data_IF_741797481779
#
_entry.id   IF_741797481779
#
_cell.length_a   1.000
_cell.length_b   1.000
_cell.length_c   1.000
_cell.angle_alpha   90.00
_cell.angle_beta   90.00
_cell.angle_gamma   90.00
#
_symmetry.space_group_name_H-M   'P 1'
#
loop_
_entity.id
_entity.type
_entity.pdbx_description
1 polymer ?
#
# COMPACT_ATOMS: atom_id res chain seq x y z
N UNK A 1 5.36 46.78 -51.38
CA UNK A 1 4.93 48.06 -51.52
C UNK A 1 4.33 47.87 -50.19
N UNK A 2 4.04 48.98 -48.84
CA UNK A 2 2.74 49.27 -47.82
C UNK A 2 1.80 49.76 -48.45
N UNK A 3 0.62 49.23 -47.89
CA UNK A 3 -0.23 50.26 -46.94
C UNK A 3 -1.18 49.03 -46.14
N UNK A 4 -1.14 49.17 -44.70
CA UNK A 4 -1.56 49.60 -43.76
C UNK A 4 -2.63 50.50 -44.13
N UNK A 5 -4.21 49.96 -43.50
CA UNK A 5 -4.30 49.59 -41.77
C UNK A 5 -5.89 49.59 -41.78
N UNK A 6 -6.62 49.23 -40.70
CA UNK A 6 -6.42 49.74 -39.51
C UNK A 6 -7.69 48.73 -38.62
N UNK A 7 -7.46 49.10 -37.19
CA UNK A 7 -8.09 48.32 -36.28
C UNK A 7 -9.68 48.79 -36.27
N UNK A 8 -10.55 47.37 -35.33
CA UNK A 8 -11.55 48.00 -34.94
C UNK A 8 -11.68 46.78 -34.15
N UNK A 9 -11.55 46.79 -32.36
CA UNK A 9 -11.46 46.17 -31.24
C UNK A 9 -12.91 46.68 -30.92
N UNK A 10 -13.34 45.88 -30.63
CA UNK A 10 -15.30 45.89 -29.43
C UNK A 10 -14.95 44.97 -28.41
N UNK A 11 -14.69 45.50 -27.50
CA UNK A 11 -15.01 45.05 -26.28
C UNK A 11 -16.10 45.18 -25.78
N UNK A 12 -17.06 44.42 -24.96
CA UNK A 12 -18.23 44.52 -24.50
C UNK A 12 -19.02 43.29 -24.38
N UNK A 13 -19.99 42.14 -23.73
CA UNK A 13 -19.80 42.79 -21.71
C UNK A 13 -20.20 40.82 -21.68
N UNK A 14 -19.90 41.17 -20.44
CA UNK A 14 -20.90 40.44 -19.47
C UNK A 14 -21.31 38.67 -20.04
N UNK A 15 -20.72 37.63 -19.42
CA UNK A 15 -20.16 37.52 -17.86
C UNK A 15 -21.57 36.94 -16.72
N UNK A 16 -22.38 35.81 -17.66
CA UNK A 16 -22.87 35.27 -16.66
C UNK A 16 -23.16 33.50 -17.47
N UNK A 17 -21.86 32.87 -16.87
CA UNK A 17 -22.53 31.73 -16.49
C UNK A 17 -22.31 31.53 -15.25
N UNK A 18 -23.01 31.20 -14.71
CA UNK A 18 -23.68 30.40 -13.34
C UNK A 18 -23.16 29.53 -13.51
N UNK A 19 -22.02 29.00 -13.12
CA UNK A 19 -20.84 27.33 -12.57
C UNK A 19 -21.49 27.49 -10.75
N UNK A 20 -22.20 26.39 -11.24
CA UNK A 20 -22.24 25.85 -9.81
C UNK A 20 -21.02 26.01 -8.61
N UNK A 21 -21.24 26.68 -7.85
CA UNK A 21 -20.45 27.23 -6.57
C UNK A 21 -20.13 25.56 -6.25
N UNK A 22 -19.13 24.78 -6.25
CA UNK A 22 -19.04 23.49 -5.71
C UNK A 22 -19.11 24.13 -4.15
N UNK A 23 -19.48 23.16 -3.55
CA UNK A 23 -19.75 22.94 -1.76
C UNK A 23 -18.15 22.69 -1.90
N UNK A 24 -16.99 23.54 -0.56
CA UNK A 24 -15.88 23.01 -0.13
C UNK A 24 -16.48 22.19 0.83
N UNK A 25 -17.41 20.86 0.59
CA UNK A 25 -16.65 19.96 1.62
C UNK A 25 -15.45 20.20 2.13
N UNK A 26 -15.06 21.18 3.20
CA UNK A 26 -14.12 21.13 3.84
C UNK A 26 -14.44 19.37 4.86
N UNK A 27 -13.36 18.85 4.50
CA UNK A 27 -13.29 17.44 5.48
C UNK A 27 -12.52 18.42 6.63
N UNK A 28 -13.45 18.61 7.64
CA UNK A 28 -13.42 19.03 8.98
C UNK A 28 -11.90 17.61 9.27
N UNK A 29 -10.72 18.19 10.13
CA UNK A 29 -10.24 17.18 10.74
C UNK A 29 -11.34 16.34 11.66
N UNK A 30 -11.79 15.42 11.40
CA UNK A 30 -11.99 14.22 11.95
C UNK A 30 -11.25 13.81 12.85
N UNK A 31 -11.46 14.27 14.54
CA UNK A 31 -11.17 13.55 15.44
C UNK A 31 -11.52 11.85 15.34
N UNK A 32 -9.94 11.16 15.12
CA UNK A 32 -9.44 10.00 14.33
C UNK A 32 -10.44 8.96 15.83
N UNK A 33 -11.24 8.58 15.80
CA UNK A 33 -12.56 7.31 16.53
C UNK A 33 -10.74 6.17 16.32
N UNK A 34 -10.57 5.82 18.03
CA UNK A 34 -9.77 4.74 17.99
C UNK A 34 -10.37 3.53 17.26
N UNK A 35 -9.87 3.07 16.46
CA UNK A 35 -10.73 1.93 16.16
C UNK A 35 -10.59 1.29 14.68
N UNK A 36 -10.75 2.31 13.73
CA UNK A 36 -11.49 1.55 12.36
C UNK A 36 -10.31 2.39 11.06
N UNK A 37 -9.71 2.44 11.25
CA UNK A 37 -8.19 3.00 9.90
C UNK A 37 -7.31 2.29 9.86
N UNK A 38 -6.55 1.66 8.79
CA UNK A 38 -5.84 0.98 8.30
C UNK A 38 -4.64 2.09 8.04
N UNK A 39 -3.48 1.83 8.84
CA UNK A 39 -2.19 2.54 9.27
C UNK A 39 -1.69 2.32 7.70
N UNK A 40 -1.79 3.74 7.08
CA UNK A 40 -0.95 4.02 5.42
C UNK A 40 0.04 4.89 6.07
N UNK A 41 1.02 4.77 5.39
CA UNK A 41 2.41 5.57 5.87
C UNK A 41 2.23 6.93 5.08
N UNK A 42 2.31 8.47 5.44
CA UNK A 42 2.05 9.13 4.88
C UNK A 42 3.17 9.51 3.49
N UNK A 43 2.45 10.18 2.56
CA UNK A 43 3.03 10.44 1.01
C UNK A 43 3.70 8.94 0.78
N UNK A 44 3.70 8.02 1.37
CA UNK A 44 4.22 6.56 0.47
C UNK A 44 4.36 6.39 -0.68
N UNK A 45 3.07 6.98 -1.82
CA UNK A 45 3.61 6.77 -3.22
C UNK A 45 4.34 7.41 -3.68
N UNK A 46 4.69 9.28 -3.02
CA UNK A 46 5.44 10.18 -3.63
C UNK A 46 6.96 9.34 -3.18
N UNK A 47 7.09 8.92 -2.07
CA UNK A 47 8.29 8.39 -2.06
C UNK A 47 8.94 7.22 -2.56
N UNK A 48 8.11 6.11 -2.74
CA UNK A 48 7.96 4.64 -3.82
C UNK A 48 8.37 5.76 -5.22
N UNK A 49 8.15 6.77 -5.66
CA UNK A 49 8.39 7.51 -7.02
C UNK A 49 9.45 7.87 -6.78
N UNK A 50 10.26 8.75 -6.06
CA UNK A 50 11.12 9.03 -6.16
C UNK A 50 12.44 8.17 -5.69
N UNK A 51 12.02 6.86 -5.20
CA UNK A 51 12.67 5.49 -5.11
C UNK A 51 12.84 5.00 -6.71
N UNK A 52 11.98 5.30 -7.57
CA UNK A 52 11.93 4.80 -8.91
C UNK A 52 10.81 2.81 -8.69
N UNK A 53 10.06 3.14 -8.06
CA UNK A 53 9.84 1.99 -7.62
C UNK A 53 8.28 1.96 -7.83
N UNK A 54 7.85 1.18 -8.62
CA UNK A 54 6.24 0.61 -9.03
C UNK A 54 5.70 0.00 -8.02
N UNK A 55 4.35 0.02 -7.34
CA UNK A 55 3.80 -0.59 -6.27
C UNK A 55 3.31 -2.05 -6.98
N UNK A 56 3.60 -3.15 -6.56
CA UNK A 56 2.80 -4.06 -7.01
C UNK A 56 1.76 -4.62 -6.05
N UNK A 57 1.97 -4.78 -4.08
CA UNK A 57 0.60 -4.71 -3.39
C UNK A 57 0.85 -4.11 -2.49
N UNK A 58 0.26 -3.32 -1.79
CA UNK A 58 0.16 -3.00 -0.41
C UNK A 58 -0.56 -3.11 0.46
N UNK A 59 0.27 -3.76 1.65
CA UNK A 59 -0.41 -4.45 3.05
C UNK A 59 -0.65 -3.70 4.35
N UNK A 60 -1.69 -3.06 4.21
CA UNK A 60 -1.59 -1.91 5.36
C UNK A 60 -2.44 -3.06 6.23
N UNK A 61 -1.93 -2.62 7.53
CA UNK A 61 -2.00 -2.70 9.24
C UNK A 61 -3.01 -2.02 9.77
N UNK A 62 -3.68 -2.30 11.13
CA UNK A 62 -4.06 -1.27 12.10
C UNK A 62 -3.29 -0.96 12.28
N UNK A 63 -2.00 -0.98 12.55
CA UNK A 63 -1.05 -0.34 12.95
C UNK A 63 0.67 -0.11 12.23
N UNK A 64 1.53 0.68 12.69
CA UNK A 64 2.85 0.53 11.89
C UNK A 64 3.65 -1.11 12.11
N UNK A 65 4.70 -1.92 11.57
CA UNK A 65 4.81 -0.86 9.69
C UNK A 65 3.41 -1.07 9.15
N UNK A 66 4.11 0.18 7.52
CA UNK A 66 2.97 -0.20 6.44
C UNK A 66 3.93 -0.86 5.35
N UNK A 67 3.64 -1.85 5.15
CA UNK A 67 4.57 -2.70 4.00
C UNK A 67 4.02 -2.89 3.03
N UNK A 68 4.95 -2.42 1.34
CA UNK A 68 4.62 -2.26 -0.01
C UNK A 68 5.28 -3.50 -0.57
N UNK A 69 4.84 -4.30 -1.08
CA UNK A 69 5.60 -4.98 -2.27
C UNK A 69 5.55 -3.80 -3.85
N UNK A 70 6.91 -3.98 -3.81
CA UNK A 70 7.14 -3.31 -5.09
C UNK A 70 7.88 -3.27 -6.10
N UNK A 71 8.59 -3.56 -7.11
CA UNK A 71 8.89 -3.99 -8.34
C UNK A 71 10.11 -2.27 -8.86
N UNK A 72 11.12 -2.69 -9.15
CA UNK A 72 11.92 -1.78 -9.80
C UNK A 72 12.01 -1.51 -11.26
N UNK A 73 13.04 -0.71 -12.05
CA UNK A 73 13.04 -0.88 -13.43
C UNK A 73 13.28 -2.44 -14.17
N UNK A 74 14.21 -3.39 -13.04
CA UNK A 74 14.29 -4.47 -13.67
C UNK A 74 13.05 -5.37 -13.55
N UNK A 75 11.86 -5.08 -12.74
CA UNK A 75 11.65 -6.52 -12.62
C UNK A 75 11.18 -7.13 -11.24
N UNK A 76 12.60 -6.67 -10.49
CA UNK A 76 13.12 -7.30 -9.30
C UNK A 76 12.39 -6.55 -7.78
N UNK A 77 11.15 -7.57 -7.17
CA UNK A 77 10.71 -7.24 -6.40
C UNK A 77 11.13 -6.83 -4.95
N UNK A 78 10.36 -5.87 -4.29
CA UNK A 78 11.37 -6.02 -3.00
C UNK A 78 10.49 -5.82 -1.98
N UNK A 79 10.18 -6.13 -0.78
CA UNK A 79 9.44 -5.03 0.36
C UNK A 79 9.87 -3.36 0.76
N UNK A 80 9.14 -3.08 0.95
CA UNK A 80 9.37 -1.14 1.53
C UNK A 80 8.74 -1.56 2.68
N UNK A 81 9.36 -0.84 4.15
CA UNK A 81 8.25 -1.20 5.11
C UNK A 81 8.87 0.28 5.54
N UNK A 82 7.71 1.12 5.52
CA UNK A 82 7.82 2.18 6.48
C UNK A 82 7.09 2.16 8.07
N UNK A 83 7.76 2.63 8.63
CA UNK A 83 7.70 2.76 10.22
C UNK A 83 7.14 4.48 10.53
N UNK A 84 6.80 3.93 11.89
CA UNK A 84 6.31 4.80 12.75
C UNK A 84 7.44 6.42 12.86
N UNK A 85 8.81 6.18 12.81
CA UNK A 85 9.69 6.61 13.17
C UNK A 85 10.11 7.39 12.16
N UNK A 86 9.55 7.55 10.75
CA UNK A 86 9.56 7.68 9.56
C UNK A 86 11.00 6.75 9.28
N UNK A 87 11.44 5.77 9.53
CA UNK A 87 12.42 4.71 9.01
C UNK A 87 11.42 4.49 7.96
N UNK A 88 12.92 3.91 6.86
CA UNK A 88 12.19 2.90 5.80
C UNK A 88 13.45 1.97 5.33
N UNK A 89 12.84 0.39 5.28
CA UNK A 89 13.65 -0.49 4.56
C UNK A 89 13.26 -1.15 4.00
N UNK A 90 14.15 -1.46 3.12
CA UNK A 90 13.63 -1.93 1.56
C UNK A 90 14.60 -3.42 1.69
N UNK A 91 13.57 -4.61 1.98
CA UNK A 91 13.75 -6.40 1.78
C UNK A 91 14.15 -6.55 0.56
N UNK A 92 15.14 -7.33 -0.03
CA UNK A 92 14.81 -8.46 -1.10
C UNK A 92 13.62 -9.24 -1.27
N UNK A 93 13.11 -9.34 -2.21
CA UNK A 93 12.03 -10.22 -2.15
C UNK A 93 12.81 -11.56 -3.13
N UNK A 94 12.85 -12.95 -2.76
CA UNK A 94 13.74 -13.93 -3.53
C UNK A 94 12.25 -14.31 -4.71
N UNK A 95 11.44 -14.30 -4.09
CA UNK A 95 10.25 -14.93 -4.67
C UNK A 95 9.20 -13.88 -4.88
N UNK A 96 8.55 -13.48 -6.15
CA UNK A 96 7.46 -13.02 -6.85
C UNK A 96 6.51 -12.64 -6.38
N UNK A 97 5.37 -11.19 -6.14
CA UNK A 97 4.40 -11.59 -5.13
C UNK A 97 3.45 -12.54 -5.98
N UNK A 98 3.17 -12.16 -7.32
CA UNK A 98 2.48 -13.36 -8.08
C UNK A 98 2.71 -14.77 -8.42
N UNK A 99 3.76 -15.26 -7.77
CA UNK A 99 4.12 -16.58 -7.05
C UNK A 99 3.91 -16.75 -6.26
N UNK A 100 3.82 -15.95 -5.04
CA UNK A 100 3.63 -16.24 -3.89
C UNK A 100 1.78 -16.51 -3.96
N UNK A 101 0.89 -15.70 -4.26
CA UNK A 101 -0.20 -15.66 -5.18
C UNK A 101 -0.68 -17.45 -5.45
N UNK A 102 -0.20 -17.59 -6.50
CA UNK A 102 -0.19 -19.17 -6.94
C UNK A 102 -0.03 -20.58 -5.93
N UNK A 103 1.15 -19.86 -5.06
CA UNK A 103 1.24 -21.47 -4.64
C UNK A 103 0.88 -20.87 -2.96
N UNK A 104 -0.10 -20.20 -2.74
CA UNK A 104 -1.04 -19.72 -1.81
C UNK A 104 -2.12 -20.39 -2.45
N UNK A 105 -3.19 -20.11 -3.68
CA UNK A 105 -4.21 -20.87 -4.05
C UNK A 105 -3.70 -22.44 -4.49
N UNK A 106 -2.60 -23.33 -4.84
CA UNK A 106 -2.24 -24.29 -5.01
C UNK A 106 -2.26 -24.89 -3.54
N UNK A 107 -2.51 -24.57 -2.29
CA UNK A 107 -2.71 -25.31 -1.29
C UNK A 107 -4.26 -25.06 -0.63
N UNK A 108 -4.99 -24.46 -1.80
CA UNK A 108 -6.58 -24.60 -1.34
C UNK A 108 -7.13 -23.24 -0.95
N UNK A 109 -6.41 -22.06 -0.76
CA UNK A 109 -6.60 -21.13 -0.19
C UNK A 109 -7.36 -20.14 -1.58
N UNK A 110 -8.37 -19.07 -1.02
CA UNK A 110 -8.74 -18.47 -2.48
C UNK A 110 -8.04 -17.19 -2.54
N UNK A 111 -7.73 -16.88 -3.39
CA UNK A 111 -7.47 -15.48 -4.21
C UNK A 111 -7.99 -15.26 -4.99
N UNK A 112 -8.92 -15.24 -5.35
CA UNK A 112 -9.62 -15.08 -6.83
C UNK A 112 -10.21 -13.35 -7.09
N UNK A 113 -10.93 -12.88 -5.75
CA UNK A 113 -11.14 -11.80 -5.85
C UNK A 113 -10.33 -10.91 -5.20
N UNK A 114 -10.93 -9.32 -5.27
CA UNK A 114 -9.92 -8.76 -4.47
C UNK A 114 -10.04 -9.00 -2.77
N UNK A 115 -11.11 -8.93 -2.24
CA UNK A 115 -11.45 -9.00 -1.18
C UNK A 115 -10.87 -10.43 -0.40
N UNK A 116 -10.70 -11.36 -1.18
CA UNK A 116 -9.45 -12.88 -0.94
C UNK A 116 -8.65 -12.42 -0.81
N UNK A 117 -7.86 -11.39 -1.99
CA UNK A 117 -6.52 -10.91 -1.35
C UNK A 117 -6.45 -10.10 -0.72
N UNK A 118 -7.00 -9.73 0.20
CA UNK A 118 -6.74 -8.75 1.40
C UNK A 118 -6.21 -9.49 2.29
N UNK A 119 -6.59 -11.07 2.32
CA UNK A 119 -6.26 -12.01 3.48
C UNK A 119 -4.68 -11.95 3.52
N UNK A 120 -4.46 -12.37 1.95
CA UNK A 120 -2.71 -12.35 2.13
C UNK A 120 -1.97 -11.30 2.45
N UNK A 121 -1.36 -11.21 3.29
CA UNK A 121 -0.58 -10.23 4.50
C UNK A 121 1.13 -10.41 4.06
N UNK A 122 1.83 -9.75 4.56
CA UNK A 122 3.43 -9.87 4.27
C UNK A 122 3.83 -8.92 5.52
N UNK A 123 3.91 -9.65 6.63
CA UNK A 123 4.33 -8.73 8.51
C UNK A 123 5.70 -9.34 8.37
N UNK A 124 6.10 -8.25 9.50
CA UNK A 124 7.41 -8.85 10.17
C UNK A 124 7.62 -8.66 11.49
N UNK A 125 8.31 -9.77 11.89
CA UNK A 125 8.30 -10.38 13.23
C UNK A 125 10.12 -10.43 14.06
N UNK A 126 10.26 -9.80 14.67
CA UNK A 126 11.87 -10.21 14.90
C UNK A 126 12.40 -9.60 13.62
N UNK A 127 12.42 -8.50 13.05
CA UNK A 127 13.12 -8.52 11.70
C UNK A 127 12.99 -9.21 10.70
N UNK A 128 12.29 -10.21 10.55
CA UNK A 128 12.05 -11.12 9.22
C UNK A 128 10.64 -11.25 8.87
N UNK A 129 10.48 -11.03 7.65
CA UNK A 129 9.29 -11.43 6.88
C UNK A 129 8.47 -12.47 6.62
N UNK A 130 6.98 -12.59 7.01
CA UNK A 130 6.73 -13.92 6.67
C UNK A 130 5.38 -13.30 5.76
N UNK A 131 5.03 -14.40 4.91
CA UNK A 131 3.58 -14.49 4.56
C UNK A 131 2.41 -15.06 5.07
N UNK A 132 1.45 -14.34 5.51
CA UNK A 132 0.52 -15.14 6.04
C UNK A 132 -0.81 -14.97 5.19
N UNK A 133 -1.94 -16.18 5.39
CA UNK A 133 -2.83 -16.28 4.99
C UNK A 133 -4.14 -16.72 5.67
N UNK A 134 -5.23 -16.03 6.29
CA UNK A 134 -6.33 -16.41 7.24
C UNK A 134 -7.39 -16.54 6.24
N UNK A 135 -8.24 -17.75 6.09
CA UNK A 135 -9.96 -17.44 5.37
C UNK A 135 -10.71 -17.59 6.43
N UNK A 136 -10.41 -17.71 8.07
CA UNK A 136 -11.48 -18.32 8.89
C UNK A 136 -11.92 -19.81 8.86
N UNK A 137 -11.29 -20.71 7.68
CA UNK A 137 -11.30 -22.18 7.90
C UNK A 137 -9.62 -23.06 8.13
N UNK A 138 -8.68 -22.53 7.79
CA UNK A 138 -7.45 -22.51 8.00
C UNK A 138 -6.08 -21.42 7.96
N UNK A 139 -5.26 -21.13 8.50
CA UNK A 139 -4.11 -20.31 8.02
C UNK A 139 -3.10 -21.15 7.32
N UNK A 140 -1.92 -20.26 6.66
CA UNK A 140 -0.96 -20.83 6.14
C UNK A 140 0.46 -19.47 6.43
N UNK A 141 1.11 -19.92 6.56
CA UNK A 141 2.20 -19.43 7.15
C UNK A 141 3.90 -19.48 6.20
N UNK A 142 4.37 -18.28 5.45
CA UNK A 142 5.23 -18.84 5.09
C UNK A 142 6.51 -17.81 5.05
N UNK A 143 7.57 -18.26 5.03
CA UNK A 143 8.93 -17.60 4.53
C UNK A 143 8.91 -16.83 3.35
N UNK A 144 9.66 -15.88 3.04
CA UNK A 144 9.81 -15.24 1.67
C UNK A 144 10.15 -16.05 0.83
N UNK A 145 10.82 -17.14 0.75
CA UNK A 145 10.86 -18.26 -0.36
C UNK A 145 9.91 -19.24 -0.72
N UNK A 146 8.77 -18.60 0.34
CA UNK A 146 7.23 -19.66 -0.35
C UNK A 146 7.39 -20.70 0.42
N UNK A 147 8.13 -21.21 1.23
CA UNK A 147 8.31 -22.51 2.10
C UNK A 147 7.50 -22.38 3.19
N UNK A 148 6.99 -23.49 3.88
CA UNK A 148 5.86 -22.84 5.17
C UNK A 148 6.60 -23.12 5.79
N UNK A 149 6.61 -22.12 7.23
CA UNK A 149 6.96 -21.80 8.25
C UNK A 149 6.37 -22.18 9.18
N UNK A 150 7.06 -22.63 11.07
CA UNK A 150 6.25 -22.55 12.26
C UNK A 150 5.67 -21.08 12.11
N UNK A 151 4.45 -21.18 12.82
CA UNK A 151 3.61 -19.35 13.38
C UNK A 151 4.76 -18.65 14.23
N UNK A 152 5.41 -17.98 13.49
CA UNK A 152 5.90 -16.83 14.05
C UNK A 152 5.50 -16.42 15.69
N UNK A 153 4.13 -15.93 15.63
CA UNK A 153 3.58 -15.59 16.63
C UNK A 153 3.31 -16.34 17.85
N UNK A 154 3.03 -18.10 17.56
CA UNK A 154 3.37 -18.90 19.07
C UNK A 154 5.00 -18.73 19.28
N UNK A 155 5.92 -18.61 18.82
CA UNK A 155 7.09 -18.44 19.68
C UNK A 155 7.43 -17.20 20.80
N UNK A 156 6.30 -15.82 20.42
CA UNK A 156 6.67 -14.74 21.08
C UNK A 156 5.60 -14.96 22.53
N UNK A 157 4.37 -16.20 22.75
CA UNK A 157 4.19 -15.87 23.66
C UNK A 157 4.89 -16.64 24.94
N UNK A 158 5.82 -17.58 24.52
CA UNK A 158 6.74 -18.28 25.52
C UNK A 158 7.88 -17.35 26.05
N UNK A 159 7.86 -16.32 25.24
CA UNK A 159 9.31 -15.29 26.09
C UNK A 159 8.11 -14.26 26.37
N UNK A 160 7.11 -14.07 26.54
CA UNK A 160 6.08 -12.99 27.22
C UNK A 160 5.38 -12.83 28.73
N UNK A 161 6.41 -14.15 29.61
CA UNK A 161 5.91 -14.17 30.99
C UNK A 161 7.22 -14.09 31.75
N UNK A 162 7.25 -12.97 32.47
CA UNK A 162 7.97 -12.21 33.34
C UNK A 162 8.68 -10.93 33.56
N UNK A 163 7.82 -9.90 33.97
CA UNK A 163 8.86 -8.69 34.80
C UNK A 163 7.57 -8.00 35.16
#
# INVERSE_FOLDING_TARGET
>A
MKKLAAVLIFFVMAGLLAGCATNPNRITEQNAIAGDQLYIADHYKEKLAAMKLVEVAAMPYFHSPFIVVVADGAGQQSAVIFRDDATTTKVPLPVAYEQITRMVQQRGFDLSTEASRWNLHLFEINGKLYWEIGDGQGELVMDIEGHEAADPFEQDELNGTSS
#
